data_IF_985353881056
#
_entry.id   IF_985353881056
#
_cell.length_a   1.000
_cell.length_b   1.000
_cell.length_c   1.000
_cell.angle_alpha   90.00
_cell.angle_beta   90.00
_cell.angle_gamma   90.00
#
_symmetry.space_group_name_H-M   'P 1'
#
loop_
_entity.id
_entity.type
_entity.pdbx_description
1 polymer ?
#
# COMPACT_ATOMS: atom_id res chain seq x y z
N UNK A 1 8.77 -7.26 37.13
CA UNK A 1 8.58 -5.82 36.44
C UNK A 1 8.59 -5.97 34.71
N UNK A 2 7.24 -6.95 34.33
CA UNK A 2 7.15 -6.95 33.21
C UNK A 2 6.64 -5.81 31.93
N UNK A 3 7.30 -5.42 31.05
CA UNK A 3 7.37 -4.64 30.60
C UNK A 3 6.01 -5.27 29.08
N UNK A 4 4.97 -4.26 29.48
CA UNK A 4 3.90 -4.34 28.76
C UNK A 4 4.73 -3.74 27.21
N UNK A 5 4.45 -4.39 26.30
CA UNK A 5 4.03 -3.96 25.08
C UNK A 5 3.53 -3.47 24.33
N UNK A 6 3.02 -2.18 23.90
CA UNK A 6 1.83 -1.59 23.18
C UNK A 6 1.10 -2.18 22.63
N UNK A 7 -0.11 -1.99 22.17
CA UNK A 7 -0.70 -2.45 20.98
C UNK A 7 -0.84 -2.19 20.06
N UNK A 8 -0.96 -3.16 18.79
CA UNK A 8 -1.14 -3.23 17.55
C UNK A 8 -1.87 -1.85 17.02
N UNK A 9 -1.52 -1.19 16.19
CA UNK A 9 -2.11 0.26 15.62
C UNK A 9 -3.80 0.10 15.25
N UNK A 10 -4.55 0.76 15.32
CA UNK A 10 -5.81 0.84 14.84
C UNK A 10 -5.40 0.71 13.78
N UNK A 11 -6.26 -0.28 12.81
CA UNK A 11 -6.56 -0.94 11.71
C UNK A 11 -6.96 0.20 10.24
N UNK A 12 -6.57 0.26 9.45
CA UNK A 12 -7.01 1.33 7.97
C UNK A 12 -8.32 1.87 8.02
N UNK A 13 -8.85 0.89 8.22
CA UNK A 13 -10.58 1.30 7.88
C UNK A 13 -10.54 2.58 9.57
N UNK A 14 -10.57 2.03 10.49
CA UNK A 14 -10.16 3.33 11.60
C UNK A 14 -9.65 4.44 11.75
N UNK A 15 -8.85 4.28 10.75
CA UNK A 15 -7.46 5.57 10.04
C UNK A 15 -8.73 6.72 8.64
N UNK A 16 -9.46 5.39 7.99
CA UNK A 16 -10.23 6.65 7.26
C UNK A 16 -11.49 6.96 7.56
N UNK A 17 -11.86 6.37 8.95
CA UNK A 17 -13.09 6.91 9.35
C UNK A 17 -13.35 8.06 10.27
N UNK A 18 -12.51 8.54 11.14
CA UNK A 18 -11.52 9.23 11.96
C UNK A 18 -11.90 11.00 11.17
N UNK A 19 -11.75 10.99 10.18
CA UNK A 19 -11.56 11.91 9.50
C UNK A 19 -12.30 12.84 8.66
N UNK A 20 -13.64 11.97 8.21
CA UNK A 20 -15.16 12.17 7.77
C UNK A 20 -16.07 13.80 8.87
N UNK A 21 -15.18 14.42 9.57
CA UNK A 21 -15.68 14.68 10.71
C UNK A 21 -15.98 16.23 10.67
N UNK A 22 -16.58 16.83 9.72
CA UNK A 22 -16.47 18.38 9.43
C UNK A 22 -17.83 18.54 8.30
N UNK A 23 -19.26 17.58 8.64
CA UNK A 23 -20.17 18.08 8.36
C UNK A 23 -21.61 17.58 9.74
N UNK A 24 -21.97 18.81 10.03
CA UNK A 24 -22.94 18.65 11.04
C UNK A 24 -24.03 18.14 10.46
N UNK A 25 -24.31 17.98 9.24
CA UNK A 25 -25.50 17.14 8.68
C UNK A 25 -25.66 15.56 9.10
N UNK A 26 -24.34 15.06 9.24
CA UNK A 26 -24.12 13.09 9.31
C UNK A 26 -24.72 13.55 10.73
N UNK A 27 -26.12 13.16 11.12
CA UNK A 27 -26.51 12.56 12.13
C UNK A 27 -26.15 10.92 12.66
N UNK A 28 -25.51 10.61 13.80
CA UNK A 28 -24.63 9.37 14.27
C UNK A 28 -25.72 8.26 14.52
N UNK A 29 -27.06 8.18 14.07
CA UNK A 29 -27.56 7.41 13.82
C UNK A 29 -27.74 6.15 13.45
N UNK A 30 -27.20 6.54 12.43
CA UNK A 30 -27.51 5.35 11.24
C UNK A 30 -26.18 4.29 11.07
N UNK A 31 -25.11 5.05 11.32
CA UNK A 31 -23.98 4.50 11.28
C UNK A 31 -23.73 3.82 12.74
N UNK A 32 -24.13 3.32 13.52
CA UNK A 32 -24.16 2.80 15.41
C UNK A 32 -25.16 1.48 14.70
N UNK A 33 -25.88 1.83 14.06
CA UNK A 33 -27.21 0.15 13.49
C UNK A 33 -25.70 -0.39 12.79
N UNK A 34 -25.35 0.00 11.66
CA UNK A 34 -24.25 -0.85 10.94
C UNK A 34 -23.15 -1.69 11.52
N UNK A 35 -22.57 -0.83 12.38
CA UNK A 35 -21.33 -1.29 13.44
C UNK A 35 -22.11 -2.33 14.35
N UNK A 36 -23.74 -2.21 14.65
CA UNK A 36 -23.42 -2.97 15.79
C UNK A 36 -24.35 -4.39 15.59
N UNK A 37 -24.36 -4.84 14.18
CA UNK A 37 -24.76 -5.66 13.34
C UNK A 37 -23.05 -6.92 12.76
N UNK A 38 -22.31 -6.04 12.98
CA UNK A 38 -21.28 -6.19 11.83
C UNK A 38 -20.40 -7.17 13.12
N UNK A 39 -20.81 -7.30 14.85
CA UNK A 39 -19.56 -7.86 15.74
C UNK A 39 -19.70 -9.48 15.22
N UNK A 40 -19.12 -9.79 14.40
CA UNK A 40 -18.57 -10.71 13.66
C UNK A 40 -17.60 -11.56 14.67
N UNK A 41 -17.78 -12.38 15.28
CA UNK A 41 -16.84 -13.26 16.57
C UNK A 41 -15.72 -13.14 16.54
N UNK A 42 -14.52 -12.61 17.40
CA UNK A 42 -13.45 -12.97 17.46
C UNK A 42 -13.04 -14.64 17.81
N UNK A 43 -13.03 -15.54 16.87
CA UNK A 43 -12.80 -16.98 17.00
C UNK A 43 -12.84 -16.94 15.65
N UNK A 44 -11.39 -17.32 14.67
CA UNK A 44 -11.04 -18.17 13.49
C UNK A 44 -9.60 -17.89 12.51
N UNK A 45 -8.95 -17.18 13.41
CA UNK A 45 -7.66 -17.06 12.79
C UNK A 45 -6.98 -18.31 13.35
N UNK A 46 -7.42 -19.14 13.48
CA UNK A 46 -6.97 -20.75 13.75
C UNK A 46 -7.27 -21.94 12.59
N UNK A 47 -7.22 -21.91 11.35
CA UNK A 47 -7.90 -22.73 10.51
C UNK A 47 -7.01 -23.04 9.25
N UNK A 48 -6.19 -21.87 8.72
CA UNK A 48 -5.32 -21.51 7.59
C UNK A 48 -4.01 -22.35 7.85
N UNK A 49 -3.86 -23.92 8.79
CA UNK A 49 -2.57 -24.64 8.24
C UNK A 49 -3.16 -26.06 8.83
N UNK A 50 -3.34 -26.55 8.30
CA UNK A 50 -3.53 -27.83 8.29
C UNK A 50 -4.54 -28.47 8.58
N UNK A 51 -5.29 -28.96 7.47
CA UNK A 51 -5.71 -30.75 8.09
C UNK A 51 -6.24 -31.12 6.44
N UNK A 52 -5.23 -32.17 5.89
CA UNK A 52 -5.78 -33.19 4.89
C UNK A 52 -6.31 -34.60 5.35
N UNK A 53 -7.56 -35.21 5.05
CA UNK A 53 -7.99 -36.31 4.42
C UNK A 53 -9.43 -35.62 4.01
N UNK A 54 -10.04 -35.79 3.22
CA UNK A 54 -10.48 -37.34 2.06
C UNK A 54 -10.95 -36.95 0.97
N UNK A 55 -10.75 -37.80 -0.08
CA UNK A 55 -10.73 -37.82 -1.87
C UNK A 55 -12.12 -37.92 -1.87
N UNK A 56 -12.27 -36.48 -2.52
CA UNK A 56 -13.47 -37.40 -3.78
C UNK A 56 -13.11 -37.04 -4.95
N UNK A 57 -12.84 -38.09 -5.78
CA UNK A 57 -12.89 -37.99 -7.43
C UNK A 57 -14.19 -37.46 -8.09
N UNK A 58 -14.33 -36.14 -8.85
CA UNK A 58 -14.62 -35.91 -10.25
C UNK A 58 -15.06 -34.82 -9.75
N UNK A 59 -14.17 -33.36 -10.48
CA UNK A 59 -14.83 -33.04 -11.05
C UNK A 59 -13.11 -31.91 -11.53
N UNK A 60 -13.24 -31.50 -13.22
CA UNK A 60 -12.48 -31.03 -13.61
C UNK A 60 -11.93 -29.76 -13.12
N UNK A 61 -10.46 -29.66 -12.50
CA UNK A 61 -10.02 -28.57 -11.99
C UNK A 61 -9.47 -27.24 -13.01
N UNK A 62 -10.47 -26.19 -12.96
CA UNK A 62 -10.37 -25.24 -13.76
C UNK A 62 -9.20 -24.50 -12.30
N UNK A 63 -8.21 -24.60 -12.97
CA UNK A 63 -6.87 -23.93 -12.02
C UNK A 63 -7.11 -22.06 -11.76
N UNK A 64 -8.11 -21.52 -10.59
CA UNK A 64 -8.28 -20.94 -10.38
C UNK A 64 -6.83 -20.13 -10.37
N UNK A 65 -6.82 -18.83 -10.58
CA UNK A 65 -5.32 -18.20 -10.15
C UNK A 65 -5.67 -17.53 -8.96
N UNK A 66 -5.20 -18.09 -8.26
CA UNK A 66 -5.89 -17.23 -6.28
C UNK A 66 -5.11 -16.33 -6.36
N UNK A 67 -4.13 -15.22 -6.84
CA UNK A 67 -3.48 -14.62 -6.75
C UNK A 67 -4.27 -13.53 -6.77
N UNK A 68 -4.13 -12.57 -5.37
CA UNK A 68 -5.00 -11.04 -5.45
C UNK A 68 -5.08 -10.24 -6.10
N UNK A 69 -6.02 -9.53 -6.53
CA UNK A 69 -5.32 -8.63 -7.83
C UNK A 69 -6.19 -6.89 -6.93
N UNK A 70 -4.80 -6.38 -6.53
CA UNK A 70 -4.98 -5.62 -5.51
C UNK A 70 -5.31 -4.14 -6.92
N UNK A 71 -5.20 -4.12 -7.69
CA UNK A 71 -5.90 -2.55 -7.49
C UNK A 71 -7.76 -3.26 -8.32
N UNK A 72 -8.12 -4.17 -8.16
CA UNK A 72 -9.47 -4.73 -8.06
C UNK A 72 -9.89 -4.18 -6.80
N UNK A 73 -9.27 -5.01 -5.51
CA UNK A 73 -9.90 -4.66 -4.25
C UNK A 73 -9.11 -3.55 -3.84
N UNK A 74 -8.45 -2.21 -4.89
CA UNK A 74 -8.48 -0.99 -4.09
C UNK A 74 -9.94 -0.19 -4.92
N UNK A 75 -10.62 -0.51 -6.23
CA UNK A 75 -11.84 -0.53 -6.44
C UNK A 75 -12.68 -0.94 -5.66
N UNK A 76 -13.00 -1.98 -4.98
CA UNK A 76 -14.01 -2.66 -4.56
C UNK A 76 -13.91 -1.63 -2.96
N UNK A 77 -13.09 -1.51 -2.39
CA UNK A 77 -12.58 -0.71 -1.39
C UNK A 77 -13.44 0.98 -1.40
N UNK A 78 -12.76 1.65 -2.79
CA UNK A 78 -14.15 3.08 -3.20
C UNK A 78 -15.16 2.87 -3.38
N UNK A 79 -15.51 2.01 -3.52
CA UNK A 79 -17.20 1.42 -4.10
C UNK A 79 -17.47 1.13 -2.72
N UNK A 80 -17.34 0.64 -1.77
CA UNK A 80 -18.06 0.11 -0.93
C UNK A 80 -18.13 1.44 -0.12
N UNK A 81 -16.89 2.36 0.30
CA UNK A 81 -17.16 3.70 1.04
C UNK A 81 -17.49 4.85 0.46
N UNK A 82 -18.01 4.48 -0.94
CA UNK A 82 -18.58 5.97 -1.43
C UNK A 82 -17.74 6.59 -1.57
N UNK A 83 -15.91 6.77 -1.80
CA UNK A 83 -15.13 7.77 -2.00
C UNK A 83 -14.55 7.50 -3.42
N UNK A 84 -15.74 8.02 -3.97
CA UNK A 84 -15.56 7.73 -6.02
C UNK A 84 -15.32 9.53 -6.20
N UNK A 85 -14.37 9.79 -7.23
CA UNK A 85 -14.42 10.81 -7.39
C UNK A 85 -15.48 11.10 -7.90
N UNK A 86 -16.39 12.47 -7.49
CA UNK A 86 -17.31 13.01 -7.71
C UNK A 86 -17.82 13.53 -8.92
N UNK A 87 -16.81 14.22 -10.03
CA UNK A 87 -16.40 14.59 -11.07
C UNK A 87 -17.08 13.82 -12.50
N UNK A 88 -18.13 14.14 -13.18
CA UNK A 88 -18.56 13.37 -14.73
C UNK A 88 -17.15 13.41 -15.20
N UNK A 89 -16.19 14.14 -14.80
CA UNK A 89 -14.94 13.83 -16.29
C UNK A 89 -14.51 12.47 -16.59
N UNK A 90 -14.59 11.98 -17.53
CA UNK A 90 -13.78 10.96 -17.90
C UNK A 90 -12.46 10.73 -18.38
N UNK A 91 -11.21 9.92 -17.98
CA UNK A 91 -10.46 9.53 -17.32
C UNK A 91 -9.52 10.30 -16.39
N UNK A 92 -7.99 9.60 -16.70
CA UNK A 92 -6.92 10.48 -15.76
C UNK A 92 -7.30 12.16 -15.74
N UNK A 93 -7.19 12.28 -14.39
CA UNK A 93 -7.36 13.33 -13.78
C UNK A 93 -6.73 14.20 -12.86
N UNK A 94 -6.23 15.55 -12.52
CA UNK A 94 -5.43 15.87 -11.29
C UNK A 94 -6.24 15.93 -10.14
N UNK A 95 -6.30 15.37 -9.32
CA UNK A 95 -6.73 15.85 -7.64
C UNK A 95 -6.79 16.94 -7.20
N UNK A 96 -7.66 17.43 -6.56
CA UNK A 96 -7.90 18.90 -6.27
C UNK A 96 -6.66 19.22 -5.01
N UNK A 97 -6.29 20.27 -4.35
CA UNK A 97 -5.23 20.54 -3.42
C UNK A 97 -5.72 19.61 -1.98
N UNK A 98 -6.72 19.62 -1.29
CA UNK A 98 -7.08 18.95 -0.49
C UNK A 98 -7.05 18.00 -0.54
N UNK A 99 -7.43 16.86 -1.80
CA UNK A 99 -7.33 15.64 -1.55
C UNK A 99 -5.50 15.01 -2.03
N UNK A 100 -4.66 15.77 -2.73
CA UNK A 100 -3.48 15.59 -3.18
C UNK A 100 -2.78 15.73 -1.68
N UNK A 101 -3.37 16.50 -0.77
CA UNK A 101 -2.43 17.12 0.79
C UNK A 101 -2.99 15.68 1.96
N UNK A 102 -4.49 15.17 1.51
CA UNK A 102 -4.65 14.36 2.13
C UNK A 102 -3.80 13.00 1.58
N UNK A 103 -3.68 12.19 0.66
CA UNK A 103 -3.07 11.61 0.14
C UNK A 103 -1.08 11.46 0.52
N UNK A 104 -1.05 12.61 0.40
CA UNK A 104 0.33 12.88 0.75
C UNK A 104 0.61 12.67 2.03
N UNK A 105 -0.28 12.84 3.27
CA UNK A 105 -0.10 12.29 4.78
C UNK A 105 -0.26 11.03 4.84
N UNK A 106 -1.09 10.42 4.07
CA UNK A 106 -1.25 8.81 4.23
C UNK A 106 0.26 8.28 3.83
N UNK A 107 0.77 8.41 2.57
CA UNK A 107 1.66 7.90 2.21
C UNK A 107 2.75 8.34 3.06
N UNK A 108 2.99 9.13 3.58
CA UNK A 108 4.32 9.65 4.78
C UNK A 108 3.88 9.36 5.77
N UNK A 109 2.52 8.48 6.49
CA UNK A 109 2.52 7.88 7.03
C UNK A 109 2.39 6.72 7.26
N UNK A 110 2.50 5.96 6.34
CA UNK A 110 2.98 4.70 6.25
C UNK A 110 4.26 4.25 6.30
N UNK A 111 4.63 5.61 5.40
CA UNK A 111 6.16 5.20 5.46
C UNK A 111 7.14 5.74 7.06
N UNK A 112 6.63 6.28 7.69
CA UNK A 112 7.50 6.91 9.42
C UNK A 112 7.13 5.62 9.91
N UNK A 113 5.79 4.90 9.61
CA UNK A 113 5.28 3.60 10.47
C UNK A 113 6.50 2.78 9.89
N UNK A 114 6.73 2.36 8.75
CA UNK A 114 8.01 1.38 8.43
C UNK A 114 9.10 1.77 8.93
N UNK A 115 9.58 3.20 8.88
CA UNK A 115 10.93 3.76 9.28
C UNK A 115 11.11 3.24 10.68
N UNK A 116 9.81 3.46 11.63
CA UNK A 116 9.94 3.20 13.28
C UNK A 116 9.84 2.06 13.56
N UNK A 117 9.26 1.13 12.70
CA UNK A 117 9.10 -0.43 12.86
C UNK A 117 10.72 -1.26 12.67
N UNK A 118 11.76 -0.25 11.52
CA UNK A 118 13.06 -0.76 11.46
C UNK A 118 14.05 -0.10 12.45
N UNK A 119 13.65 0.76 13.59
CA UNK A 119 13.76 1.57 14.19
C UNK A 119 14.68 2.66 13.64
N UNK A 120 14.49 3.24 12.54
CA UNK A 120 15.05 4.74 11.92
C UNK A 120 14.35 5.65 12.26
N UNK A 121 14.96 6.89 12.78
CA UNK A 121 13.88 8.24 12.97
C UNK A 121 14.50 8.93 11.11
N UNK A 122 13.51 8.81 10.92
CA UNK A 122 13.21 9.97 9.61
C UNK A 122 13.40 11.61 10.50
N UNK A 123 14.30 12.42 9.38
CA UNK A 123 14.44 13.96 9.74
C UNK A 123 13.55 14.53 8.48
N UNK A 124 12.82 15.70 8.14
CA UNK A 124 12.69 16.51 6.74
C UNK A 124 13.18 17.47 7.54
N UNK A 125 14.06 18.32 6.41
CA UNK A 125 14.19 20.05 6.89
C UNK A 125 14.50 20.15 5.37
N UNK A 126 13.72 20.98 4.77
CA UNK A 126 13.43 21.68 3.54
C UNK A 126 13.11 20.44 2.94
N UNK A 127 14.20 20.79 1.78
CA UNK A 127 13.79 19.37 0.61
C UNK A 127 15.31 18.04 1.16
N UNK A 128 15.46 18.02 2.26
CA UNK A 128 16.57 17.22 3.03
C UNK A 128 15.69 15.90 3.70
N UNK A 129 15.88 14.98 3.22
CA UNK A 129 15.25 13.88 4.31
C UNK A 129 16.34 13.18 4.47
N UNK A 130 16.82 12.43 5.95
CA UNK A 130 17.59 12.45 6.09
C UNK A 130 17.36 10.64 7.71
N UNK A 131 17.72 9.48 7.16
CA UNK A 131 16.99 8.83 8.25
C UNK A 131 18.86 8.58 9.39
N UNK A 132 18.53 8.69 10.73
CA UNK A 132 19.13 8.61 11.48
C UNK A 132 18.93 6.59 12.02
N UNK A 133 20.25 6.05 12.20
CA UNK A 133 19.78 5.12 12.08
C UNK A 133 19.35 4.38 13.40
N UNK A 134 19.24 3.15 13.65
CA UNK A 134 18.91 2.81 15.49
C UNK A 134 19.76 2.38 16.17
N UNK A 135 19.11 2.79 17.26
CA UNK A 135 20.64 2.26 18.12
C UNK A 135 21.11 1.13 18.36
N UNK A 136 22.20 0.16 18.74
CA UNK A 136 22.65 -0.55 18.12
C UNK A 136 22.01 -2.11 19.01
N UNK A 137 21.32 -1.94 20.07
CA UNK A 137 20.61 -2.87 20.93
C UNK A 137 19.13 -3.09 20.07
N UNK A 138 18.73 -1.68 19.35
CA UNK A 138 17.46 -1.91 18.70
C UNK A 138 17.15 -3.73 18.06
N UNK A 139 15.85 -4.38 18.02
CA UNK A 139 14.90 -5.00 17.50
C UNK A 139 14.08 -4.66 16.42
N UNK A 140 13.87 -4.75 15.05
CA UNK A 140 12.78 -4.42 14.19
C UNK A 140 11.71 -5.25 14.70
N UNK A 141 10.77 -4.63 14.49
CA UNK A 141 9.41 -5.09 14.59
C UNK A 141 9.30 -5.13 12.74
N UNK A 142 9.27 -6.51 12.74
CA UNK A 142 8.99 -7.79 11.70
C UNK A 142 7.58 -7.77 11.09
N UNK A 143 6.94 -7.40 12.39
CA UNK A 143 5.27 -7.53 11.24
C UNK A 143 4.66 -5.78 11.50
N UNK A 144 4.87 -5.29 12.11
CA UNK A 144 4.74 -4.02 11.94
C UNK A 144 5.47 -3.17 10.58
N UNK A 145 6.44 -4.08 10.30
CA UNK A 145 7.55 -3.29 8.68
C UNK A 145 6.79 -3.91 7.94
N UNK A 146 6.23 -5.07 7.98
CA UNK A 146 5.65 -5.97 6.78
C UNK A 146 3.90 -4.91 6.79
N UNK A 147 3.16 -4.79 7.43
CA UNK A 147 2.11 -4.04 7.77
C UNK A 147 2.08 -2.95 7.11
N UNK A 148 3.23 -1.71 7.58
CA UNK A 148 3.54 -0.71 7.10
C UNK A 148 3.85 -0.73 5.51
N UNK A 149 4.46 -1.33 5.16
CA UNK A 149 5.08 -2.10 3.65
C UNK A 149 3.62 -2.09 2.80
N UNK A 150 2.43 -2.90 3.38
CA UNK A 150 0.95 -3.25 2.71
C UNK A 150 0.85 -1.94 2.69
N UNK A 151 0.30 -1.39 3.97
CA UNK A 151 -0.29 0.21 3.93
C UNK A 151 0.06 0.81 2.87
N UNK A 152 1.01 1.14 2.53
CA UNK A 152 2.19 1.81 1.91
C UNK A 152 1.27 2.10 0.07
N UNK A 153 1.31 0.20 0.00
CA UNK A 153 1.00 0.31 -1.50
C UNK A 153 -0.49 0.27 -1.44
N UNK A 154 -1.27 -0.21 -0.38
CA UNK A 154 -2.77 0.00 -0.49
C UNK A 154 -3.31 1.85 -1.02
N UNK A 155 -2.10 2.67 0.10
CA UNK A 155 -2.81 3.83 -0.05
C UNK A 155 -2.28 4.77 -1.28
N UNK A 156 -0.79 4.17 -1.97
CA UNK A 156 -0.40 4.76 -3.37
C UNK A 156 -1.29 3.78 -4.40
N UNK A 157 -2.12 2.70 -4.33
CA UNK A 157 -2.73 2.46 -5.33
C UNK A 157 -3.94 3.19 -5.14
N UNK A 158 -4.78 3.40 -3.90
CA UNK A 158 -5.69 4.55 -3.69
C UNK A 158 -5.73 5.48 -4.63
N UNK A 159 -4.72 6.24 -4.06
CA UNK A 159 -4.16 7.64 -4.68
C UNK A 159 -4.18 7.12 -6.33
N UNK A 160 -3.75 6.45 -6.89
CA UNK A 160 -4.07 6.19 -8.53
C UNK A 160 -4.99 5.66 -9.09
N UNK A 161 -6.03 5.49 -8.09
CA UNK A 161 -7.54 4.77 -8.29
C UNK A 161 -8.18 6.21 -8.82
N UNK A 162 -7.65 7.01 -7.27
CA UNK A 162 -8.96 8.50 -7.84
C UNK A 162 -8.37 9.37 -8.89
N UNK A 163 -6.92 8.79 -8.91
CA UNK A 163 -6.49 9.72 -10.32
C UNK A 163 -6.98 9.22 -11.43
N UNK A 164 -7.74 8.45 -10.96
CA UNK A 164 -8.05 7.38 -12.71
C UNK A 164 -7.05 6.97 -13.66
N UNK A 165 -5.24 6.77 -13.23
CA UNK A 165 -4.44 6.08 -13.81
C UNK A 165 -4.72 4.51 -14.38
N UNK A 166 -4.38 4.54 -15.31
CA UNK A 166 -4.35 3.30 -16.03
C UNK A 166 -3.56 2.26 -15.57
N UNK A 167 -3.06 2.07 -13.82
CA UNK A 167 -2.01 1.78 -13.19
C UNK A 167 -1.13 0.59 -13.31
N UNK A 168 -2.33 -0.34 -13.88
CA UNK A 168 -1.89 -2.05 -14.08
C UNK A 168 -1.50 -1.52 -15.24
N UNK A 169 -1.95 -1.22 -16.59
CA UNK A 169 -0.78 -0.93 -17.77
C UNK A 169 0.70 -0.66 -17.22
N UNK A 170 0.63 1.27 -16.63
CA UNK A 170 1.36 1.42 -16.40
C UNK A 170 2.78 0.75 -15.51
N UNK A 171 2.25 -0.08 -14.41
CA UNK A 171 3.19 -0.98 -13.73
C UNK A 171 3.57 -2.08 -14.46
N UNK A 172 2.83 -2.68 -15.72
CA UNK A 172 3.14 -3.61 -16.57
C UNK A 172 4.52 -3.36 -17.95
N UNK A 173 4.44 -1.91 -18.10
CA UNK A 173 5.43 -1.31 -18.97
C UNK A 173 6.82 -0.75 -18.43
N UNK A 174 6.40 -0.35 -16.72
CA UNK A 174 7.76 -0.11 -16.21
C UNK A 174 8.24 -1.37 -15.58
N UNK A 175 7.77 -2.56 -15.35
CA UNK A 175 8.22 -3.69 -15.16
C UNK A 175 8.91 -3.95 -16.21
N UNK A 176 8.42 -4.36 -17.37
CA UNK A 176 9.15 -4.52 -18.92
C UNK A 176 10.21 -3.84 -18.83
N UNK A 177 9.97 -2.59 -18.86
CA UNK A 177 11.72 -1.76 -18.65
C UNK A 177 12.50 -2.07 -17.57
N UNK A 178 11.98 -1.85 -16.31
CA UNK A 178 12.72 -2.37 -15.16
C UNK A 178 13.65 -4.22 -16.02
N UNK A 179 13.27 -5.17 -16.53
CA UNK A 179 13.49 -5.97 -16.22
C UNK A 179 14.48 -6.22 -17.62
N UNK A 180 14.31 -5.28 -18.55
CA UNK A 180 15.87 -4.76 -19.64
C UNK A 180 16.93 -4.21 -18.49
N UNK A 181 16.97 -3.91 -17.69
CA UNK A 181 17.94 -3.09 -16.60
C UNK A 181 19.10 -4.57 -16.95
N UNK A 182 20.46 -4.23 -16.43
CA UNK A 182 21.33 -5.45 -15.96
C UNK A 182 22.00 -4.70 -14.87
N UNK A 183 22.75 -5.67 -14.24
CA UNK A 183 23.72 -5.42 -12.98
C UNK A 183 24.52 -5.20 -13.07
N UNK A 184 25.00 -3.94 -12.26
CA UNK A 184 26.59 -3.59 -12.90
C UNK A 184 27.69 -4.40 -12.46
N UNK A 185 29.02 -4.39 -13.50
CA UNK A 185 29.74 -4.85 -13.85
C UNK A 185 30.51 -4.95 -13.06
N UNK A 186 30.97 -3.10 -12.39
CA UNK A 186 31.51 -3.05 -11.00
C UNK A 186 31.14 -1.51 -10.57
N UNK A 187 31.97 -1.39 -9.48
CA UNK A 187 31.18 -0.15 -8.42
C UNK A 187 31.53 1.02 -9.22
N UNK A 188 32.15 1.14 -10.64
CA UNK A 188 32.55 2.86 -11.16
C UNK A 188 31.29 2.83 -12.17
N UNK A 189 30.69 1.42 -12.66
CA UNK A 189 29.26 2.03 -13.75
C UNK A 189 27.73 2.13 -12.90
N UNK A 190 28.00 2.24 -11.06
CA UNK A 190 26.75 2.14 -10.81
C UNK A 190 26.32 4.46 -10.45
N UNK A 191 25.60 4.57 -10.29
CA UNK A 191 25.64 6.32 -10.36
C UNK A 191 25.38 6.04 -8.59
N UNK A 192 25.56 4.88 -7.85
CA UNK A 192 25.36 4.68 -6.02
C UNK A 192 26.90 4.48 -5.52
N UNK A 193 27.56 3.95 -6.27
CA UNK A 193 29.08 3.36 -6.17
C UNK A 193 28.78 1.49 -5.41
N UNK A 194 27.94 1.17 -5.71
CA UNK A 194 27.59 -0.08 -5.03
C UNK A 194 27.61 -0.90 -6.40
N UNK A 195 28.21 -2.32 -6.09
CA UNK A 195 28.53 -3.77 -6.84
C UNK A 195 26.82 -4.50 -7.43
N UNK A 196 25.93 -4.45 -6.71
CA UNK A 196 24.44 -4.20 -6.65
C UNK A 196 23.53 -3.41 -7.63
N UNK A 197 24.31 -2.37 -8.07
CA UNK A 197 23.56 -1.18 -9.02
C UNK A 197 22.91 -1.93 -10.00
N UNK A 198 21.72 -1.89 -10.46
CA UNK A 198 20.37 -1.78 -11.66
C UNK A 198 20.76 -0.92 -12.59
N UNK A 199 21.57 -1.00 -13.72
CA UNK A 199 22.11 -0.17 -14.39
C UNK A 199 21.24 0.14 -15.87
N UNK A 200 20.67 1.24 -16.82
CA UNK A 200 20.46 1.22 -17.91
C UNK A 200 21.46 0.66 -18.85
N UNK A 201 21.74 -0.51 -19.57
CA UNK A 201 22.66 -1.05 -20.59
C UNK A 201 22.14 0.47 -21.62
N UNK A 202 23.21 0.67 -22.81
CA UNK A 202 23.05 1.17 -24.10
C UNK A 202 22.01 0.51 -24.71
N UNK A 203 21.20 1.38 -25.40
CA UNK A 203 20.55 1.64 -26.00
C UNK A 203 18.91 1.12 -25.71
N UNK A 204 18.54 0.95 -24.25
CA UNK A 204 17.76 0.91 -23.27
C UNK A 204 16.35 2.07 -23.50
N UNK A 205 15.91 1.65 -23.37
CA UNK A 205 14.81 3.19 -23.31
C UNK A 205 13.80 2.95 -22.55
N UNK A 206 13.01 3.93 -21.72
CA UNK A 206 12.34 4.27 -21.12
C UNK A 206 10.51 3.76 -21.27
N UNK A 207 10.05 3.63 -20.27
CA UNK A 207 8.69 2.82 -20.65
C UNK A 207 8.27 4.13 -21.21
N UNK A 208 6.85 4.29 -22.28
CA UNK A 208 5.93 5.21 -22.47
C UNK A 208 4.52 5.49 -21.38
N UNK A 209 4.49 6.27 -21.07
CA UNK A 209 3.01 6.55 -19.60
C UNK A 209 2.39 7.75 -20.03
N UNK A 210 2.69 8.68 -20.60
CA UNK A 210 2.32 9.58 -21.00
C UNK A 210 1.06 9.62 -21.65
N UNK A 211 0.90 8.53 -23.02
CA UNK A 211 -0.32 7.89 -23.80
C UNK A 211 -0.95 7.42 -22.57
N UNK A 212 -0.91 7.01 -21.21
CA UNK A 212 -2.17 6.62 -20.58
C UNK A 212 -2.87 7.70 -19.69
N UNK A 213 -2.25 8.59 -19.96
CA UNK A 213 -2.33 10.39 -19.17
C UNK A 213 -4.23 10.83 -20.50
#
# INVERSE_FOLDING_TARGET
>A
MEHFLPPLSDSLVEKFCRCAGSDPACTHAGLRAALASATLRRTDYVKYVGLNVERDRSSQSESVNDSPDFVDDIRRFHEKFDLRPTDDEFGPHVLDQAAQRFRIKFMFEELLEYCKAVGYTPTVIGNTFSLEPPASDHRNDMAGAFDALIDLVYVALGTAYLHRFAFAEGWRRVHAANMRKVKASSESDGKRGYKRDIVKPPGWTAPVLDDLL
#
